data_IF_630945125673
#
_entry.id   IF_630945125673
#
_cell.length_a   1.000
_cell.length_b   1.000
_cell.length_c   1.000
_cell.angle_alpha   90.00
_cell.angle_beta   90.00
_cell.angle_gamma   90.00
#
_symmetry.space_group_name_H-M   'P 1'
#
loop_
_entity.id
_entity.type
_entity.pdbx_description
1 polymer ?
#
# COMPACT_ATOMS: atom_id res chain seq x y z
N UNK A 1 38.45 -5.17 -35.98
CA UNK A 1 36.91 -4.42 -36.15
C UNK A 1 36.05 -5.78 -36.15
N UNK A 2 35.71 -6.09 -34.42
CA UNK A 2 34.86 -7.11 -34.53
C UNK A 2 33.61 -6.99 -34.71
N UNK A 3 32.57 -7.76 -35.29
CA UNK A 3 31.50 -7.54 -35.42
C UNK A 3 30.34 -7.58 -34.06
N UNK A 4 29.89 -6.49 -33.83
CA UNK A 4 28.88 -6.14 -32.58
C UNK A 4 27.68 -6.30 -33.59
N UNK A 5 27.42 -7.07 -34.34
CA UNK A 5 25.76 -7.63 -34.76
C UNK A 5 24.59 -8.89 -34.43
N UNK A 6 24.86 -9.42 -33.50
CA UNK A 6 23.59 -10.85 -33.82
C UNK A 6 23.02 -11.07 -32.22
N UNK A 7 23.55 -10.41 -30.74
CA UNK A 7 22.70 -10.63 -29.83
C UNK A 7 21.58 -10.08 -29.23
N UNK A 8 21.05 -9.03 -30.19
CA UNK A 8 20.05 -8.31 -29.78
C UNK A 8 18.78 -8.97 -30.79
N UNK A 9 18.60 -10.19 -29.72
CA UNK A 9 17.33 -10.89 -30.18
C UNK A 9 16.26 -10.02 -29.87
N UNK A 10 14.90 -10.85 -30.72
CA UNK A 10 13.87 -9.49 -30.63
C UNK A 10 13.16 -10.38 -29.49
N UNK A 11 13.64 -9.37 -28.24
CA UNK A 11 12.70 -9.23 -27.30
C UNK A 11 11.41 -8.78 -27.25
N UNK A 12 10.69 -9.41 -26.71
CA UNK A 12 9.21 -8.86 -27.23
C UNK A 12 8.89 -7.90 -25.77
N UNK A 13 8.68 -6.65 -26.51
CA UNK A 13 8.22 -5.39 -25.65
C UNK A 13 7.97 -5.27 -24.43
N UNK A 14 7.19 -5.84 -23.42
CA UNK A 14 7.09 -5.57 -22.39
C UNK A 14 8.19 -6.68 -21.59
N UNK A 15 9.19 -7.99 -21.97
CA UNK A 15 10.07 -8.09 -21.33
C UNK A 15 11.40 -7.32 -21.05
N UNK A 16 11.61 -6.29 -22.65
CA UNK A 16 12.45 -4.95 -23.10
C UNK A 16 12.33 -3.99 -21.94
N UNK A 17 10.83 -3.35 -21.51
CA UNK A 17 10.67 -2.87 -20.68
C UNK A 17 11.51 -3.32 -19.53
N UNK A 18 10.89 -4.49 -18.86
CA UNK A 18 10.97 -5.01 -17.83
C UNK A 18 12.60 -5.06 -17.28
N UNK A 19 13.66 -5.63 -18.38
CA UNK A 19 15.11 -5.69 -18.74
C UNK A 19 15.89 -4.45 -18.23
N UNK A 20 14.94 -3.27 -19.19
CA UNK A 20 15.62 -1.73 -18.98
C UNK A 20 15.26 -1.11 -17.43
N UNK A 21 14.16 -1.52 -16.71
CA UNK A 21 13.78 -0.53 -15.21
C UNK A 21 14.72 -1.92 -14.54
N UNK A 22 15.03 -3.02 -14.32
CA UNK A 22 16.45 -3.70 -14.11
C UNK A 22 17.69 -3.91 -13.89
N UNK A 23 17.70 -3.15 -15.06
CA UNK A 23 19.20 -2.20 -15.58
C UNK A 23 19.62 -1.01 -15.16
N UNK A 24 18.56 -0.02 -14.80
CA UNK A 24 18.43 0.77 -13.80
C UNK A 24 18.09 1.22 -12.34
N UNK A 25 17.63 -0.24 -12.21
CA UNK A 25 18.15 -0.76 -10.45
C UNK A 25 19.03 -1.48 -10.18
N UNK A 26 19.82 -1.86 -11.28
CA UNK A 26 20.95 -3.04 -10.73
C UNK A 26 22.33 -2.08 -11.22
N UNK A 27 22.36 -1.57 -11.77
CA UNK A 27 23.13 -0.46 -12.43
C UNK A 27 24.12 -1.74 -14.02
N UNK A 28 23.55 -2.50 -14.41
CA UNK A 28 23.87 -3.43 -15.16
C UNK A 28 23.28 -3.18 -17.12
N UNK A 29 23.62 -3.62 -17.45
CA UNK A 29 24.02 -3.72 -18.79
C UNK A 29 23.18 -5.37 -19.49
N UNK A 30 22.04 -5.50 -20.20
CA UNK A 30 21.60 -6.77 -20.86
C UNK A 30 22.53 -6.49 -22.29
N UNK A 31 22.71 -7.62 -23.14
CA UNK A 31 22.78 -9.11 -22.32
C UNK A 31 24.04 -9.17 -21.44
N UNK A 32 24.66 -8.19 -20.98
CA UNK A 32 26.48 -8.39 -19.99
C UNK A 32 26.26 -9.07 -19.48
N UNK A 33 26.00 -10.46 -18.91
CA UNK A 33 26.15 -11.11 -17.86
C UNK A 33 27.05 -10.00 -16.66
N UNK A 34 26.30 -9.40 -15.39
CA UNK A 34 26.52 -9.37 -14.26
C UNK A 34 28.09 -9.88 -14.22
N UNK A 35 28.72 -8.55 -13.85
CA UNK A 35 30.38 -8.66 -13.11
C UNK A 35 30.31 -9.64 -12.29
N UNK A 36 30.63 -10.52 -11.93
CA UNK A 36 31.03 -11.80 -10.79
C UNK A 36 31.13 -10.71 -9.80
N UNK A 37 30.46 -11.17 -8.61
CA UNK A 37 29.94 -10.32 -7.94
C UNK A 37 31.56 -9.28 -6.87
N UNK A 38 31.03 -7.92 -7.35
CA UNK A 38 32.22 -7.05 -7.24
C UNK A 38 32.39 -6.89 -5.86
N UNK A 39 33.22 -6.34 -4.88
CA UNK A 39 32.75 -5.88 -3.38
C UNK A 39 31.78 -4.88 -3.32
N UNK A 40 31.50 -4.28 -4.02
CA UNK A 40 30.47 -3.05 -4.25
C UNK A 40 29.05 -3.71 -4.55
N UNK A 41 28.51 -4.94 -5.13
CA UNK A 41 27.74 -5.60 -5.59
C UNK A 41 27.04 -6.34 -3.91
N UNK A 42 27.90 -6.54 -3.20
CA UNK A 42 28.14 -7.21 -2.02
C UNK A 42 27.75 -6.05 -1.41
N UNK A 43 27.44 -4.94 -1.16
CA UNK A 43 27.68 -3.89 0.06
C UNK A 43 26.15 -3.61 -0.18
N UNK A 44 24.91 -3.93 -1.41
CA UNK A 44 23.88 -3.61 -1.54
C UNK A 44 22.49 -4.62 -1.05
N UNK A 45 22.56 -5.13 0.16
CA UNK A 45 21.74 -6.21 -0.03
C UNK A 45 20.22 -6.41 -0.01
N UNK A 46 20.01 -5.05 -0.27
CA UNK A 46 18.64 -4.28 -0.06
C UNK A 46 18.16 -4.90 -1.60
N UNK A 47 19.32 -4.15 -2.50
CA UNK A 47 19.14 -4.24 -3.97
C UNK A 47 18.31 -5.33 -4.25
N UNK A 48 19.41 -6.20 -4.10
CA UNK A 48 19.08 -7.57 -3.93
C UNK A 48 18.02 -8.24 -3.77
N UNK A 49 17.31 -7.88 -2.30
CA UNK A 49 16.01 -8.61 -2.13
C UNK A 49 14.86 -7.73 -2.82
N UNK A 50 14.87 -6.18 -3.34
CA UNK A 50 14.12 -5.64 -3.99
C UNK A 50 14.40 -6.11 -5.39
N UNK A 51 15.10 -6.61 -5.81
CA UNK A 51 15.18 -7.25 -7.63
C UNK A 51 14.29 -8.36 -7.25
N UNK A 52 14.64 -9.31 -6.37
CA UNK A 52 13.96 -10.42 -5.82
C UNK A 52 12.55 -10.34 -5.97
N UNK A 53 11.92 -9.23 -5.10
CA UNK A 53 10.60 -9.14 -5.11
C UNK A 53 9.84 -8.36 -6.44
N UNK A 54 10.78 -7.98 -7.02
CA UNK A 54 9.92 -7.07 -7.93
C UNK A 54 10.13 -8.27 -9.24
N UNK A 55 11.44 -8.58 -9.44
CA UNK A 55 11.35 -9.97 -10.17
C UNK A 55 9.60 -10.79 -10.08
N UNK A 56 10.11 -12.02 -8.52
CA UNK A 56 8.37 -12.23 -8.39
C UNK A 56 7.45 -11.89 -8.81
N UNK A 57 7.06 -10.76 -8.21
CA UNK A 57 6.02 -9.87 -8.69
C UNK A 57 5.49 -9.83 -10.39
N UNK A 58 5.88 -9.53 -11.14
CA UNK A 58 6.07 -9.12 -12.32
C UNK A 58 5.67 -10.63 -12.97
N UNK A 59 6.22 -11.78 -12.25
CA UNK A 59 5.76 -12.88 -12.70
C UNK A 59 4.45 -13.65 -12.09
N UNK A 60 4.08 -13.08 -11.30
CA UNK A 60 2.92 -13.16 -10.33
C UNK A 60 1.64 -12.31 -11.16
N UNK A 61 1.85 -11.61 -11.54
CA UNK A 61 0.97 -10.27 -12.20
C UNK A 61 1.14 -10.64 -13.83
N UNK A 62 1.60 -10.33 -14.30
CA UNK A 62 1.95 -10.89 -15.65
C UNK A 62 1.04 -11.57 -16.92
N UNK A 63 0.70 -11.51 -17.89
CA UNK A 63 0.17 -12.51 -18.33
C UNK A 63 1.04 -14.19 -18.78
N UNK A 64 0.37 -15.32 -18.89
CA UNK A 64 1.05 -16.27 -18.75
C UNK A 64 2.17 -16.16 -19.52
N UNK A 65 2.30 -16.01 -20.96
CA UNK A 65 3.13 -15.76 -21.69
C UNK A 65 4.24 -14.77 -21.35
N UNK A 66 4.62 -13.91 -20.30
CA UNK A 66 5.46 -13.09 -19.99
C UNK A 66 6.19 -13.94 -18.65
N UNK A 67 5.32 -14.32 -18.25
CA UNK A 67 5.17 -15.25 -16.74
C UNK A 67 6.25 -16.66 -16.63
N UNK A 68 6.31 -16.84 -18.55
CA UNK A 68 6.72 -18.12 -18.73
C UNK A 68 8.61 -17.45 -19.54
N UNK A 69 8.92 -16.70 -19.39
CA UNK A 69 10.03 -16.04 -20.42
C UNK A 69 11.15 -16.20 -18.69
N UNK A 70 12.16 -16.82 -19.68
CA UNK A 70 13.27 -17.26 -18.91
C UNK A 70 14.19 -16.58 -19.14
N UNK A 71 14.22 -15.06 -19.91
CA UNK A 71 15.48 -14.67 -20.27
C UNK A 71 16.34 -13.52 -19.00
N UNK A 72 15.34 -12.90 -17.94
CA UNK A 72 15.81 -12.72 -16.89
C UNK A 72 16.56 -13.09 -16.25
N UNK A 73 16.00 -14.36 -15.80
CA UNK A 73 16.39 -15.53 -14.76
C UNK A 73 17.58 -15.81 -15.35
N UNK A 74 18.09 -16.22 -16.70
CA UNK A 74 19.26 -16.63 -17.33
C UNK A 74 20.40 -15.52 -16.93
N UNK A 75 19.92 -14.52 -17.25
CA UNK A 75 20.49 -13.07 -17.43
C UNK A 75 21.23 -12.72 -16.04
N UNK A 76 20.47 -12.65 -14.81
CA UNK A 76 20.41 -12.64 -13.63
C UNK A 76 20.92 -13.95 -12.99
N UNK A 77 21.43 -14.72 -13.37
CA UNK A 77 21.85 -16.21 -12.57
C UNK A 77 20.92 -16.44 -11.42
N UNK A 78 19.63 -16.21 -11.84
CA UNK A 78 18.36 -16.74 -10.62
C UNK A 78 17.72 -18.08 -10.96
N UNK A 79 18.08 -19.23 -10.18
CA UNK A 79 16.76 -20.16 -9.70
C UNK A 79 15.91 -19.73 -8.96
N UNK A 80 14.66 -20.88 -9.75
CA UNK A 80 13.24 -21.18 -8.80
C UNK A 80 13.61 -20.75 -7.43
N UNK A 81 14.54 -21.80 -6.90
CA UNK A 81 14.32 -21.10 -5.41
C UNK A 81 15.25 -19.53 -5.15
N UNK A 82 15.73 -18.72 -5.85
CA UNK A 82 16.21 -17.66 -5.76
C UNK A 82 14.83 -16.62 -5.44
N UNK A 83 13.81 -16.86 -6.38
CA UNK A 83 12.32 -16.25 -5.93
C UNK A 83 11.31 -16.55 -5.12
N UNK A 84 10.97 -15.54 -3.89
CA UNK A 84 10.29 -16.13 -2.60
C UNK A 84 9.19 -16.56 -2.91
N UNK A 85 8.24 -17.16 -2.30
CA UNK A 85 6.53 -17.41 -2.52
C UNK A 85 6.11 -16.44 -2.45
N UNK A 86 4.65 -16.59 -3.32
CA UNK A 86 3.63 -14.83 -3.29
C UNK A 86 3.39 -14.79 -1.78
N UNK A 87 2.90 -15.19 -0.94
CA UNK A 87 3.08 -14.32 0.33
C UNK A 87 4.20 -13.70 1.03
N UNK A 88 5.65 -14.00 0.78
CA UNK A 88 6.29 -13.46 1.39
C UNK A 88 6.98 -12.37 0.05
N UNK A 89 6.64 -12.42 -1.26
CA UNK A 89 6.61 -11.27 -2.10
C UNK A 89 5.87 -10.36 -1.52
N UNK A 90 4.53 -10.71 -1.40
CA UNK A 90 3.54 -9.34 -1.24
C UNK A 90 3.65 -8.90 0.84
N UNK A 91 4.04 -9.69 1.80
CA UNK A 91 4.88 -9.17 2.49
C UNK A 91 6.11 -8.27 2.28
N UNK A 92 6.68 -8.61 1.82
CA UNK A 92 8.13 -8.07 1.35
C UNK A 92 7.87 -6.50 1.09
N UNK A 93 7.30 -6.75 -0.07
CA UNK A 93 6.38 -5.14 -0.65
C UNK A 93 6.15 -4.37 0.10
N UNK A 94 5.79 -4.70 1.25
CA UNK A 94 5.16 -3.59 2.22
C UNK A 94 5.61 -3.55 3.19
N UNK A 95 6.87 -4.19 3.21
CA UNK A 95 8.33 -3.53 4.26
C UNK A 95 8.38 -2.27 4.30
N UNK A 96 8.54 -1.02 5.23
CA UNK A 96 8.90 0.13 5.34
C UNK A 96 10.66 0.66 4.58
N UNK A 97 11.35 -0.57 4.50
CA UNK A 97 12.59 -0.08 4.37
C UNK A 97 12.53 -0.57 2.82
N UNK A 98 11.67 -1.93 2.01
CA UNK A 98 11.38 -2.22 0.98
C UNK A 98 10.77 -0.93 0.31
N UNK A 99 10.03 -0.41 0.70
CA UNK A 99 8.80 0.91 0.02
C UNK A 99 10.31 1.88 -0.31
N UNK A 100 11.20 2.07 0.80
CA UNK A 100 11.75 3.44 0.99
C UNK A 100 13.05 3.21 -0.52
N UNK A 101 13.71 1.53 -0.23
CA UNK A 101 14.40 1.31 -1.46
C UNK A 101 13.89 1.51 -2.90
N UNK A 102 12.33 1.07 -3.16
CA UNK A 102 11.72 1.56 -4.52
C UNK A 102 11.28 2.94 -5.08
N UNK A 103 11.28 3.41 -3.60
CA UNK A 103 11.25 5.27 -4.00
C UNK A 103 12.45 5.78 -4.55
N UNK A 104 13.39 5.48 -3.99
CA UNK A 104 14.56 5.88 -3.77
C UNK A 104 15.01 5.50 -6.02
N UNK A 105 15.26 4.50 -5.67
CA UNK A 105 15.26 4.26 -7.27
C UNK A 105 14.33 4.17 -8.80
N UNK A 106 12.92 4.97 -8.12
CA UNK A 106 12.05 5.68 -8.90
C UNK A 106 11.38 4.10 -9.48
N UNK A 107 11.16 3.34 -8.82
CA UNK A 107 10.80 2.01 -8.94
C UNK A 107 8.84 1.40 -8.20
N UNK A 108 8.82 2.40 -6.68
CA UNK A 108 7.77 2.90 -6.55
C UNK A 108 7.81 4.67 -7.30
N UNK A 109 6.36 4.61 -8.02
CA UNK A 109 5.51 6.17 -8.49
C UNK A 109 5.16 6.21 -7.41
N UNK A 110 6.35 7.17 -6.23
CA UNK A 110 5.77 8.22 -6.02
C UNK A 110 4.88 9.04 -6.42
N UNK A 111 3.68 9.37 -6.85
CA UNK A 111 3.39 9.94 -7.74
C UNK A 111 3.39 11.27 -7.11
N UNK A 112 4.15 11.94 -8.43
CA UNK A 112 4.74 13.20 -8.45
C UNK A 112 3.56 14.11 -7.60
N UNK A 113 4.04 15.28 -6.99
CA UNK A 113 3.01 16.04 -5.89
C UNK A 113 2.98 16.81 -6.78
N UNK A 114 1.32 16.15 -6.62
CA UNK A 114 0.24 17.11 -7.29
C UNK A 114 0.13 18.30 -6.99
N UNK A 115 0.59 19.66 -7.28
CA UNK A 115 0.47 21.09 -7.25
C UNK A 115 -1.77 21.33 -6.90
N UNK A 116 -2.24 20.15 -6.28
CA UNK A 116 -3.37 20.08 -6.11
C UNK A 116 -3.45 21.50 -5.59
N UNK A 117 -4.80 22.50 -5.83
CA UNK A 117 -5.04 23.48 -5.55
C UNK A 117 -5.73 23.52 -4.25
N UNK A 118 -5.47 24.03 -3.00
CA UNK A 118 -6.54 23.44 -1.59
C UNK A 118 -7.31 22.90 -1.89
N UNK A 119 -8.13 21.93 -1.92
CA UNK A 119 -8.92 21.15 -1.77
C UNK A 119 -10.15 21.47 -0.82
N UNK A 120 -11.02 22.16 -1.10
CA UNK A 120 -12.09 22.19 0.16
C UNK A 120 -12.41 21.29 1.27
N UNK A 121 -12.37 21.09 2.38
CA UNK A 121 -12.76 20.14 3.03
C UNK A 121 -14.38 19.36 2.90
N UNK A 122 -14.43 17.92 2.65
CA UNK A 122 -15.41 17.40 2.19
C UNK A 122 -16.14 17.61 3.45
N UNK A 123 -18.11 18.17 2.89
CA UNK A 123 -18.73 17.41 4.10
C UNK A 123 -18.40 15.95 4.52
N UNK A 124 -18.69 16.13 5.89
CA UNK A 124 -18.86 14.62 6.52
C UNK A 124 -19.84 13.79 5.85
N UNK A 125 -19.76 12.52 5.16
CA UNK A 125 -20.94 11.36 4.94
C UNK A 125 -21.44 11.20 6.24
N UNK A 126 -22.73 11.42 6.50
CA UNK A 126 -23.39 10.89 7.93
C UNK A 126 -23.59 9.23 7.82
N UNK A 127 -23.72 8.67 8.81
CA UNK A 127 -23.64 7.10 9.26
C UNK A 127 -23.97 7.39 10.01
N UNK A 128 -25.38 6.26 10.22
CA UNK A 128 -25.93 5.88 11.78
C UNK A 128 -25.59 4.45 11.72
N UNK A 129 -24.89 4.21 12.94
CA UNK A 129 -24.73 2.68 13.49
C UNK A 129 -25.81 2.29 14.73
N UNK A 130 -26.62 1.78 13.54
CA UNK A 130 -27.78 0.63 14.41
C UNK A 130 -27.66 -0.61 15.15
N UNK A 131 -26.31 -1.26 14.25
CA UNK A 131 -26.06 -3.06 14.02
C UNK A 131 -24.95 -2.68 15.60
N UNK A 132 -25.30 -3.70 15.99
CA UNK A 132 -24.11 -4.12 17.10
C UNK A 132 -22.56 -4.36 16.41
N UNK A 133 -22.60 -4.90 15.51
CA UNK A 133 -21.66 -5.00 14.38
C UNK A 133 -21.52 -4.35 13.20
N UNK A 134 -20.52 -3.29 12.47
CA UNK A 134 -20.71 -2.80 11.67
C UNK A 134 -19.38 -2.57 11.35
N UNK A 135 -19.09 -2.88 9.51
CA UNK A 135 -18.16 -3.17 9.14
C UNK A 135 -18.62 -2.27 7.66
N UNK A 136 -17.09 -1.30 7.46
CA UNK A 136 -16.77 -0.53 6.71
C UNK A 136 -15.45 -0.75 5.64
N UNK A 137 -15.90 -0.14 4.40
CA UNK A 137 -14.16 -0.63 3.56
C UNK A 137 -14.48 0.90 2.95
N UNK A 138 -13.28 1.84 3.30
CA UNK A 138 -13.36 3.33 2.47
C UNK A 138 -11.83 2.76 1.54
N UNK A 139 -12.06 3.89 0.79
CA UNK A 139 -10.76 3.60 -0.85
C UNK A 139 -9.89 4.78 0.53
N UNK A 140 -8.51 4.43 0.30
CA UNK A 140 -7.29 5.33 0.91
C UNK A 140 -7.35 6.20 -0.18
N UNK A 141 -7.76 6.40 -0.99
CA UNK A 141 -7.23 7.32 -1.97
C UNK A 141 -8.09 8.56 -2.82
N UNK A 142 -9.19 8.34 -1.61
CA UNK A 142 -9.93 9.34 -1.68
C UNK A 142 -10.20 10.23 -0.37
N UNK A 143 -9.80 11.79 -0.85
CA UNK A 143 -10.45 12.74 0.23
C UNK A 143 -11.74 12.58 0.37
N UNK A 144 -12.14 11.90 1.43
CA UNK A 144 -13.68 12.16 2.21
C UNK A 144 -13.82 12.33 3.83
N UNK A 145 -14.54 12.52 4.36
CA UNK A 145 -15.01 12.61 5.55
C UNK A 145 -16.02 11.98 6.03
N UNK A 146 -16.18 11.54 6.90
CA UNK A 146 -17.40 10.23 7.53
C UNK A 146 -18.06 10.78 8.93
N UNK A 147 -19.23 11.29 9.80
CA UNK A 147 -19.21 11.38 11.10
C UNK A 147 -20.61 9.86 10.87
N UNK A 148 -19.88 9.11 11.72
CA UNK A 148 -20.38 7.99 12.94
C UNK A 148 -20.97 7.99 13.86
N UNK A 149 -22.29 7.89 13.91
CA UNK A 149 -22.67 8.58 15.26
C UNK A 149 -23.92 7.17 15.60
N UNK A 150 -23.99 6.95 16.89
CA UNK A 150 -24.40 5.90 17.70
C UNK A 150 -25.41 6.26 18.84
N UNK A 151 -26.45 5.98 19.13
CA UNK A 151 -27.48 6.82 20.05
C UNK A 151 -27.29 5.34 21.14
N UNK A 152 -27.63 5.71 22.99
CA UNK A 152 -27.80 4.70 23.52
C UNK A 152 -27.07 3.65 23.46
N UNK A 153 -25.72 3.63 23.16
CA UNK A 153 -24.77 2.90 23.66
C UNK A 153 -23.76 2.64 25.00
N UNK A 154 -23.73 1.41 25.26
CA UNK A 154 -22.93 1.59 27.09
C UNK A 154 -21.28 0.72 26.45
N UNK A 155 -21.56 0.54 25.33
CA UNK A 155 -19.81 0.21 24.87
C UNK A 155 -19.12 0.28 23.74
N UNK A 156 -18.46 0.81 23.31
CA UNK A 156 -17.67 0.45 21.83
C UNK A 156 -16.23 0.18 21.75
N UNK A 157 -15.83 -0.43 20.77
CA UNK A 157 -14.89 -0.86 20.05
C UNK A 157 -14.46 -0.58 18.16
N UNK A 158 -13.50 0.40 18.69
CA UNK A 158 -13.56 0.90 16.59
C UNK A 158 -11.51 0.21 16.24
N UNK A 159 -11.82 -0.43 15.51
CA UNK A 159 -10.49 -1.21 14.89
C UNK A 159 -10.56 -0.30 13.54
N UNK A 160 -9.07 0.06 13.16
CA UNK A 160 -9.39 0.47 12.11
C UNK A 160 -7.70 -0.39 11.41
N UNK A 161 -8.23 -1.15 9.92
CA UNK A 161 -6.84 -1.93 9.94
C UNK A 161 -6.76 -1.24 8.08
N UNK A 162 -5.85 -0.97 8.08
CA UNK A 162 -4.94 -0.62 6.91
C UNK A 162 -4.98 -1.86 5.93
N UNK A 163 -5.73 -1.71 4.89
CA UNK A 163 -5.43 -3.09 3.76
C UNK A 163 -4.91 -2.30 2.37
N UNK A 164 -3.74 -3.08 2.15
CA UNK A 164 -3.42 -2.75 0.71
C UNK A 164 -3.46 -3.84 -0.61
N UNK A 165 -3.94 -3.97 -1.52
CA UNK A 165 -4.07 -4.51 -2.47
C UNK A 165 -3.10 -4.08 -3.35
N UNK A 166 -1.67 -4.61 -3.60
CA UNK A 166 -0.74 -4.43 -4.14
C UNK A 166 -0.94 -5.03 -5.40
N UNK A 167 -1.79 -5.92 -5.94
CA UNK A 167 -1.84 -6.19 -7.39
C UNK A 167 -3.13 -4.88 -7.95
N UNK A 168 -3.85 -4.66 -7.45
CA UNK A 168 -4.98 -3.39 -7.49
C UNK A 168 -4.29 -1.66 -7.58
N UNK A 169 -2.92 -1.91 -6.88
CA UNK A 169 -1.96 -0.30 -6.76
C UNK A 169 -3.35 -0.09 -5.51
N UNK A 170 -4.18 -0.67 -4.81
CA UNK A 170 -4.89 -0.09 -4.45
C UNK A 170 -4.82 0.14 -2.51
N UNK A 171 -5.15 1.04 -1.86
CA UNK A 171 -4.45 1.34 -0.56
C UNK A 171 -6.72 1.43 0.13
N UNK A 172 -6.83 0.57 1.08
CA UNK A 172 -7.98 0.72 1.64
C UNK A 172 -8.68 1.07 3.54
N UNK A 173 -8.95 1.46 3.95
CA UNK A 173 -9.24 1.21 5.05
C UNK A 173 -10.33 0.30 5.93
N UNK A 174 -10.22 -0.76 6.42
CA UNK A 174 -11.03 -1.48 7.09
C UNK A 174 -11.42 -1.04 8.16
N UNK A 175 -13.12 -0.41 8.46
CA UNK A 175 -13.42 -0.17 10.04
C UNK A 175 -14.37 -1.34 10.40
N UNK A 176 -14.23 -1.55 11.97
CA UNK A 176 -14.97 -2.36 12.52
C UNK A 176 -15.25 -1.20 13.26
N UNK A 177 -16.78 -1.40 13.63
CA UNK A 177 -17.37 -0.88 14.76
C UNK A 177 -17.88 -2.07 15.80
N UNK A 178 -17.98 -2.61 16.90
CA UNK A 178 -18.71 -2.73 17.80
C UNK A 178 -19.43 -1.88 18.74
N UNK A 179 -20.56 -2.28 19.18
CA UNK A 179 -21.39 -1.48 19.64
C UNK A 179 -21.89 -2.07 20.95
N UNK A 180 -21.88 -2.37 21.90
CA UNK A 180 -22.91 -2.95 23.10
C UNK A 180 -23.40 -1.76 22.99
N UNK A 181 -24.91 -2.38 23.81
CA UNK A 181 -26.39 -1.85 24.02
C UNK A 181 -26.65 -2.32 25.58
N UNK A 182 -27.19 -1.92 25.98
CA UNK A 182 -27.88 -1.74 27.49
C UNK A 182 -28.76 -3.26 27.58
N UNK A 183 -28.24 -4.17 28.70
CA UNK A 183 -28.98 -5.16 28.27
C UNK A 183 -28.24 -6.70 27.30
N UNK A 184 -26.96 -5.83 26.23
CA UNK A 184 -26.63 -6.80 25.30
C UNK A 184 -25.38 -6.01 25.39
N UNK A 185 -24.63 -6.22 26.28
CA UNK A 185 -22.64 -5.49 26.07
C UNK A 185 -22.41 -6.25 25.25
N UNK A 186 -21.09 -5.93 24.64
CA UNK A 186 -20.17 -6.60 23.63
C UNK A 186 -19.59 -7.79 24.38
N UNK A 187 -19.49 -8.66 23.69
CA UNK A 187 -18.43 -9.37 24.43
C UNK A 187 -17.18 -9.86 24.05
N UNK A 188 -16.53 -8.52 23.24
CA UNK A 188 -15.27 -8.70 22.54
C UNK A 188 -14.26 -8.32 23.41
N UNK A 189 -13.40 -8.93 24.15
CA UNK A 189 -12.25 -8.42 24.88
C UNK A 189 -11.71 -7.69 24.59
N UNK A 190 -11.49 -6.85 23.52
CA UNK A 190 -11.34 -5.46 23.13
C UNK A 190 -12.35 -4.44 23.00
N UNK A 191 -13.38 -4.51 23.54
CA UNK A 191 -14.70 -3.67 23.99
C UNK A 191 -14.64 -2.70 24.99
N UNK A 192 -14.71 -1.51 25.08
CA UNK A 192 -14.17 -0.33 26.11
C UNK A 192 -15.39 -1.42 27.72
N UNK A 193 -14.79 -0.77 28.88
CA UNK A 193 -15.63 -1.42 30.25
C UNK A 193 -16.96 -0.12 29.44
N UNK A 194 -18.11 -1.07 29.70
CA UNK A 194 -18.93 -0.56 30.11
C UNK A 194 -19.29 1.10 30.62
N UNK A 195 -19.69 1.90 30.18
CA UNK A 195 -20.27 3.41 30.50
C UNK A 195 -21.16 3.12 31.71
N UNK A 196 -21.61 3.83 32.82
CA UNK A 196 -22.04 3.82 33.84
C UNK A 196 -23.62 3.87 33.56
N UNK A 197 -23.62 4.84 32.44
CA UNK A 197 -24.86 5.34 31.94
C UNK A 197 -25.11 5.34 30.35
N UNK A 198 -26.00 4.97 29.37
CA UNK A 198 -26.23 4.84 28.27
C UNK A 198 -26.10 6.16 27.51
N UNK A 199 -24.79 6.22 26.81
CA UNK A 199 -24.41 7.39 26.09
C UNK A 199 -24.50 7.75 24.35
N UNK A 200 -24.10 8.74 23.96
CA UNK A 200 -24.05 8.95 22.35
C UNK A 200 -22.65 8.84 22.42
N UNK A 201 -22.72 8.26 20.73
CA UNK A 201 -21.53 8.40 20.24
C UNK A 201 -21.19 9.07 18.74
N UNK A 202 -20.08 9.49 19.12
CA UNK A 202 -19.86 10.19 17.72
C UNK A 202 -18.65 10.44 17.27
N UNK A 203 -18.32 9.67 16.12
CA UNK A 203 -16.81 9.48 15.33
C UNK A 203 -16.72 10.08 13.82
N UNK A 204 -15.47 11.42 14.17
CA UNK A 204 -15.12 11.36 12.87
C UNK A 204 -14.28 11.17 12.02
N UNK A 205 -14.45 10.50 11.01
CA UNK A 205 -13.47 10.12 10.48
C UNK A 205 -12.63 10.68 9.21
N UNK A 206 -11.92 11.50 8.95
CA UNK A 206 -10.95 12.21 7.73
C UNK A 206 -10.12 11.43 7.32
N UNK A 207 -10.18 10.98 5.71
CA UNK A 207 -8.53 10.50 5.07
C UNK A 207 -8.45 12.14 4.43
N UNK A 208 -7.45 12.62 5.06
CA UNK A 208 -7.31 13.91 4.97
C UNK A 208 -6.19 13.93 3.49
N UNK A 209 -5.91 12.90 3.13
CA UNK A 209 -4.58 12.52 1.79
C UNK A 209 -3.46 13.37 1.61
N UNK A 210 -2.60 12.92 2.28
CA UNK A 210 -1.17 13.96 2.33
C UNK A 210 -0.88 15.23 3.04
N UNK A 211 -1.95 15.48 3.78
CA UNK A 211 -1.85 16.43 4.70
C UNK A 211 -0.51 16.59 4.94
N UNK A 212 0.14 17.79 4.63
CA UNK A 212 1.51 18.16 6.07
C UNK A 212 0.50 18.72 7.71
N UNK A 213 1.18 18.20 8.44
CA UNK A 213 0.68 18.55 9.83
C UNK A 213 -0.24 19.83 10.46
N UNK A 214 0.08 20.87 9.68
CA UNK A 214 -0.35 22.26 10.32
C UNK A 214 -1.74 22.09 9.28
N UNK A 215 -1.48 22.11 8.03
CA UNK A 215 -2.77 22.18 7.40
C UNK A 215 -3.88 21.33 7.76
N UNK A 216 -3.78 19.95 8.20
CA UNK A 216 -4.35 19.05 8.75
C UNK A 216 -5.41 19.69 10.19
N UNK A 217 -4.39 20.28 10.94
CA UNK A 217 -5.18 20.38 12.18
C UNK A 217 -6.30 21.73 11.62
N UNK A 218 -5.82 22.33 10.65
CA UNK A 218 -6.43 23.29 10.78
C UNK A 218 -7.96 22.89 9.91
N UNK A 219 -7.75 21.95 9.24
CA UNK A 219 -8.83 21.38 8.77
C UNK A 219 -9.95 20.49 10.06
N UNK A 220 -9.38 20.23 10.49
CA UNK A 220 -9.63 19.13 11.93
C UNK A 220 -10.43 20.37 12.57
N UNK A 221 -10.16 21.09 12.86
CA UNK A 221 -10.97 22.22 13.85
C UNK A 221 -11.76 22.88 12.81
N UNK A 222 -11.78 23.28 11.41
CA UNK A 222 -12.80 23.29 11.00
C UNK A 222 -13.86 23.12 10.83
N UNK A 223 -13.88 21.64 10.53
CA UNK A 223 -14.73 20.43 10.86
C UNK A 223 -15.40 20.56 11.89
N UNK A 224 -14.63 20.63 13.19
CA UNK A 224 -15.14 20.25 14.07
C UNK A 224 -16.29 21.49 14.29
N UNK A 225 -15.85 22.99 13.62
CA UNK A 225 -16.74 24.13 14.18
C UNK A 225 -18.35 23.65 13.81
N UNK A 226 -18.24 22.93 12.67
CA UNK A 226 -19.08 22.57 11.11
C UNK A 226 -20.12 22.07 11.97
N UNK A 227 -19.34 20.53 13.18
CA UNK A 227 -20.33 19.56 13.37
C UNK A 227 -20.77 20.37 14.94
N UNK A 228 -20.29 21.31 15.31
CA UNK A 228 -20.90 21.83 16.85
C UNK A 228 -21.80 23.18 16.79
N UNK A 229 -22.06 23.26 15.34
CA UNK A 229 -22.85 24.26 15.21
C UNK A 229 -24.56 23.45 14.95
#
# INVERSE_FOLDING_TARGET
MESQSSNERDLRTPIREFIELLEGLLCIKYPLRPPIPTPETRKKPILKEVTKLIIGYHYLTSDRKIALDTTVYRWLELGPEDIPSADVILKGLTQPHIVNALATHGLATYRLPQMLPKEDIPSPIHISLTEPRTRYCLDGYEKQSYMFTASNIVQASIIIKTEANILAGALSYRIDYVIGKEGAPSTLPAASIPFKEPTNLSVLLYNALRPDLYSFRKQIDQLWKTLTQ
#
